data_IF_871617679776
#
_entry.id   IF_871617679776
#
_cell.length_a   1.000
_cell.length_b   1.000
_cell.length_c   1.000
_cell.angle_alpha   90.00
_cell.angle_beta   90.00
_cell.angle_gamma   90.00
#
_symmetry.space_group_name_H-M   'P 1'
#
loop_
_entity.id
_entity.type
_entity.pdbx_description
1 polymer ?
#
# COMPACT_ATOMS: atom_id res chain seq x y z
N UNK A 1 3.16 -5.09 -5.30
CA UNK A 1 3.35 -4.09 -4.10
C UNK A 1 5.01 -4.06 -4.01
N UNK A 2 5.21 -4.86 -3.40
CA UNK A 2 7.02 -5.41 -3.45
C UNK A 2 7.71 -5.07 -4.93
N UNK A 3 7.51 -5.12 -5.81
CA UNK A 3 8.00 -4.99 -7.24
C UNK A 3 8.06 -3.33 -7.25
N UNK A 4 6.78 -2.46 -7.14
CA UNK A 4 6.43 -1.12 -7.05
C UNK A 4 7.38 -0.50 -6.20
N UNK A 5 7.59 -0.86 -4.91
CA UNK A 5 8.58 -0.14 -3.48
C UNK A 5 9.98 -0.37 -4.39
N UNK A 6 10.29 -1.60 -4.56
CA UNK A 6 11.44 -1.37 -5.14
C UNK A 6 12.28 -1.16 -6.42
N UNK A 7 11.34 -0.46 -7.34
CA UNK A 7 10.97 0.03 -8.53
C UNK A 7 12.00 1.48 -7.66
N UNK A 8 10.74 2.01 -6.68
CA UNK A 8 10.46 3.52 -6.22
C UNK A 8 11.77 3.75 -5.40
N UNK A 9 12.60 2.75 -4.55
CA UNK A 9 13.63 2.65 -3.92
C UNK A 9 14.81 3.02 -4.78
N UNK A 10 14.93 2.28 -5.83
CA UNK A 10 15.86 2.59 -6.82
C UNK A 10 15.54 3.92 -7.46
N UNK A 11 14.58 4.51 -8.25
CA UNK A 11 14.30 5.87 -8.50
C UNK A 11 14.99 6.86 -7.57
N UNK A 12 14.36 6.42 -6.25
CA UNK A 12 15.27 7.65 -5.47
C UNK A 12 16.53 7.16 -4.89
N UNK A 13 17.10 6.52 -4.61
CA UNK A 13 18.75 6.06 -5.06
C UNK A 13 19.23 6.67 -5.88
N UNK A 14 18.91 6.82 -7.11
CA UNK A 14 19.16 7.14 -8.61
C UNK A 14 18.96 9.42 -8.49
N UNK A 15 18.32 9.14 -7.52
CA UNK A 15 17.95 11.18 -7.11
C UNK A 15 16.85 11.29 -8.32
N UNK A 16 15.90 10.74 -8.44
CA UNK A 16 15.15 11.16 -9.59
C UNK A 16 13.76 11.60 -8.59
N UNK A 17 12.89 12.45 -9.33
CA UNK A 17 11.72 12.34 -8.16
C UNK A 17 10.11 11.67 -9.33
N UNK A 18 9.81 11.21 -8.50
CA UNK A 18 8.51 9.86 -9.18
C UNK A 18 7.63 10.54 -8.50
N UNK A 19 6.17 10.50 -8.75
CA UNK A 19 4.81 10.58 -8.07
C UNK A 19 4.16 9.66 -7.99
N UNK A 20 3.65 9.16 -6.62
CA UNK A 20 2.98 8.05 -6.47
C UNK A 20 1.42 8.58 -6.13
N UNK A 21 0.63 7.83 -7.37
CA UNK A 21 -0.83 7.62 -7.19
C UNK A 21 -1.18 6.77 -6.45
N UNK A 22 -2.43 7.35 -5.45
CA UNK A 22 -2.54 6.09 -4.45
C UNK A 22 -4.07 6.56 -4.26
N UNK A 23 -4.91 5.30 -4.77
CA UNK A 23 -6.75 5.43 -4.49
C UNK A 23 -6.74 5.43 -2.74
N UNK A 24 -7.14 6.43 -2.28
CA UNK A 24 -7.39 6.74 -0.70
C UNK A 24 -8.90 6.67 -0.38
N UNK A 25 -9.99 7.24 -1.53
CA UNK A 25 -11.15 6.36 -1.07
C UNK A 25 -12.10 6.05 -2.32
N UNK A 26 -12.93 5.51 -2.26
CA UNK A 26 -13.94 5.04 -3.47
C UNK A 26 -15.68 5.29 -3.01
N UNK A 27 -16.30 5.01 -3.83
CA UNK A 27 -17.50 5.15 -3.79
C UNK A 27 -18.50 4.14 -4.83
N UNK A 28 -19.04 3.39 -5.00
CA UNK A 28 -20.00 2.14 -6.04
C UNK A 28 -18.61 1.31 -6.66
N UNK A 29 -18.74 1.08 -7.75
CA UNK A 29 -18.38 0.17 -8.73
C UNK A 29 -16.88 0.35 -9.19
N UNK A 30 -15.57 0.55 -8.73
CA UNK A 30 -14.43 1.27 -9.02
C UNK A 30 -13.44 0.14 -9.48
N UNK A 31 -12.26 0.42 -10.46
CA UNK A 31 -11.68 -0.88 -11.45
C UNK A 31 -10.29 -1.77 -10.28
N UNK A 32 -10.70 -0.61 -9.33
CA UNK A 32 -9.08 -1.14 -8.26
C UNK A 32 -9.51 -0.32 -6.66
N UNK A 33 -9.01 -1.52 -6.32
CA UNK A 33 -9.33 -0.79 -4.34
C UNK A 33 -8.54 0.20 -3.78
N UNK A 34 -9.38 0.52 -2.62
CA UNK A 34 -8.34 1.59 -1.92
C UNK A 34 -7.31 1.28 -1.44
N UNK A 35 -6.03 1.60 -1.95
CA UNK A 35 -4.25 1.57 -1.77
C UNK A 35 -3.75 0.74 -2.87
N UNK A 36 -4.24 1.05 -4.03
CA UNK A 36 -3.85 0.71 -5.71
C UNK A 36 -3.24 1.90 -5.69
N UNK A 37 -1.99 1.56 -6.47
CA UNK A 37 -0.90 2.63 -6.58
C UNK A 37 -0.40 2.44 -8.15
N UNK A 38 -0.02 3.65 -8.40
CA UNK A 38 0.01 4.10 -10.04
C UNK A 38 1.79 4.97 -9.83
N UNK A 39 2.80 4.56 -10.25
CA UNK A 39 3.88 5.49 -10.12
C UNK A 39 4.12 5.98 -11.39
N UNK A 40 4.39 7.33 -11.68
CA UNK A 40 4.58 8.29 -12.80
C UNK A 40 5.91 8.65 -12.85
N UNK A 41 6.78 8.57 -13.68
CA UNK A 41 8.25 9.03 -13.64
C UNK A 41 7.96 10.41 -14.67
N UNK A 42 9.13 11.29 -14.56
CA UNK A 42 9.17 12.41 -15.27
C UNK A 42 8.93 12.19 -16.85
N UNK A 43 9.69 11.42 -17.35
CA UNK A 43 9.61 10.81 -18.58
C UNK A 43 8.18 9.73 -19.35
N UNK A 44 7.34 10.96 -18.33
CA UNK A 44 5.56 9.99 -18.55
C UNK A 44 5.74 8.18 -18.49
N UNK A 45 6.54 7.64 -18.27
CA UNK A 45 6.79 5.91 -17.79
C UNK A 45 6.07 5.58 -16.56
N UNK A 46 5.12 4.57 -16.86
CA UNK A 46 3.97 4.26 -15.79
C UNK A 46 4.41 2.79 -14.72
N UNK A 47 4.20 2.63 -13.52
CA UNK A 47 4.37 1.65 -13.18
C UNK A 47 3.13 1.29 -12.22
N UNK A 48 2.48 0.12 -12.25
CA UNK A 48 0.72 -0.15 -11.67
C UNK A 48 0.14 0.59 -12.33
N UNK A 49 -0.98 0.80 -11.49
CA UNK A 49 -2.44 1.15 -12.16
C UNK A 49 -3.63 1.41 -11.04
N UNK A 50 -4.09 2.36 -11.31
CA UNK A 50 -5.45 3.07 -10.24
C UNK A 50 -6.92 2.51 -11.19
N UNK A 51 -6.68 2.12 -12.19
CA UNK A 51 -8.01 1.99 -13.13
C UNK A 51 -7.88 1.06 -14.08
N UNK A 52 -6.92 1.56 -14.99
CA UNK A 52 -6.84 1.94 -17.10
C UNK A 52 -8.09 2.86 -17.14
N UNK A 53 -8.11 3.18 -18.06
CA UNK A 53 -8.64 3.89 -18.77
C UNK A 53 -8.68 5.77 -18.72
N UNK A 54 -9.94 6.02 -18.85
CA UNK A 54 -9.87 7.62 -19.48
C UNK A 54 -9.64 8.16 -17.77
N UNK A 55 -9.78 7.88 -16.28
CA UNK A 55 -9.54 8.40 -15.54
C UNK A 55 -8.01 8.34 -15.23
N UNK A 56 -7.39 7.28 -15.42
CA UNK A 56 -5.98 6.99 -15.67
C UNK A 56 -4.60 8.06 -16.33
N UNK A 57 -5.83 8.44 -17.51
CA UNK A 57 -4.81 9.74 -18.05
C UNK A 57 -5.03 10.82 -17.20
N UNK A 58 -6.11 11.01 -16.47
CA UNK A 58 -6.15 12.54 -15.75
C UNK A 58 -5.18 12.11 -14.80
N UNK A 59 -5.28 10.92 -13.65
CA UNK A 59 -4.28 10.98 -13.11
C UNK A 59 -2.93 10.88 -13.48
N UNK A 60 -2.13 10.60 -14.63
CA UNK A 60 -0.92 10.71 -15.31
C UNK A 60 -0.72 12.17 -15.27
N UNK A 61 -1.59 12.90 -16.10
CA UNK A 61 -1.23 13.91 -16.39
C UNK A 61 -1.00 15.12 -15.09
N UNK A 62 -1.89 14.80 -13.98
CA UNK A 62 -2.06 15.41 -12.36
C UNK A 62 -0.89 14.48 -11.76
N UNK A 63 -0.18 13.89 -11.97
CA UNK A 63 1.05 12.90 -11.45
C UNK A 63 2.29 14.19 -12.12
N UNK A 64 2.36 14.16 -13.13
CA UNK A 64 3.21 15.18 -13.84
C UNK A 64 3.71 16.78 -13.53
N UNK A 65 1.93 16.86 -13.40
CA UNK A 65 2.26 18.23 -12.27
C UNK A 65 2.96 18.49 -11.34
N UNK A 66 2.64 17.64 -10.31
CA UNK A 66 3.36 17.01 -8.86
C UNK A 66 4.41 16.29 -9.02
N UNK A 67 5.03 16.31 -9.83
CA UNK A 67 6.93 16.06 -10.33
C UNK A 67 7.46 17.80 -10.18
N UNK A 68 7.07 18.33 -11.52
CA UNK A 68 6.99 19.87 -11.28
C UNK A 68 6.95 20.90 -9.77
N UNK A 69 5.64 20.83 -9.65
CA UNK A 69 5.31 21.40 -8.76
C UNK A 69 5.68 21.12 -6.80
N UNK A 70 6.20 20.34 -6.91
CA UNK A 70 6.62 19.39 -6.03
C UNK A 70 5.55 19.63 -4.79
N UNK A 71 4.42 19.15 -5.17
CA UNK A 71 3.08 20.04 -4.41
C UNK A 71 2.00 18.35 -4.22
N UNK A 72 1.79 17.85 -3.44
CA UNK A 72 0.88 16.91 -3.17
C UNK A 72 -0.52 17.35 -3.66
N UNK A 73 -1.31 16.62 -4.63
CA UNK A 73 -2.50 17.18 -4.72
C UNK A 73 -3.77 16.01 -4.83
N UNK A 74 -4.97 16.08 -4.37
CA UNK A 74 -6.19 14.64 -5.00
C UNK A 74 -6.84 15.00 -5.60
N UNK A 75 -7.21 14.09 -6.26
CA UNK A 75 -8.06 14.34 -7.61
C UNK A 75 -9.38 13.57 -7.35
N UNK A 76 -10.61 13.65 -8.11
CA UNK A 76 -11.86 12.79 -8.45
C UNK A 76 -11.75 12.41 -9.11
N UNK A 77 -11.65 10.78 -9.43
CA UNK A 77 -12.09 10.51 -10.86
C UNK A 77 -13.69 9.49 -10.94
N UNK A 78 -14.20 10.65 -11.70
CA UNK A 78 -15.88 9.82 -11.60
C UNK A 78 -15.89 9.41 -12.95
N UNK A 79 -16.32 8.13 -12.78
CA UNK A 79 -16.38 7.42 -13.87
C UNK A 79 -18.56 7.16 -14.33
N UNK A 80 -18.96 7.92 -13.58
CA UNK A 80 -20.54 8.00 -13.70
C UNK A 80 -20.82 9.12 -15.16
N UNK A 81 -19.87 9.76 -15.31
CA UNK A 81 -20.16 11.12 -16.57
C UNK A 81 -20.28 10.30 -17.94
N UNK A 82 -19.02 9.70 -18.63
CA UNK A 82 -18.66 8.68 -19.79
C UNK A 82 -20.23 7.62 -20.02
N UNK A 83 -21.51 8.04 -19.31
CA UNK A 83 -22.35 7.39 -20.15
C UNK A 83 -22.67 8.33 -21.61
N UNK A 84 -21.89 8.12 -22.91
CA UNK A 84 -22.17 8.11 -23.81
C UNK A 84 -22.05 7.17 -24.31
N UNK A 85 -23.11 7.30 -25.40
CA UNK A 85 -23.72 5.63 -26.23
C UNK A 85 -22.77 4.77 -27.26
N UNK A 86 -22.20 4.00 -26.14
CA UNK A 86 -21.25 3.05 -27.41
C UNK A 86 -19.87 2.51 -26.51
N UNK A 87 -19.51 3.10 -25.33
CA UNK A 87 -19.07 1.74 -24.25
C UNK A 87 -19.09 0.61 -23.35
N UNK A 88 -18.47 -0.74 -23.83
CA UNK A 88 -18.62 -1.78 -23.36
C UNK A 88 -17.94 -1.64 -22.01
N UNK A 89 -18.12 -1.78 -20.91
CA UNK A 89 -18.14 -2.13 -19.40
C UNK A 89 -17.75 -0.67 -18.36
N UNK A 90 -18.52 -0.27 -17.77
CA UNK A 90 -18.21 1.09 -17.33
C UNK A 90 -18.30 0.83 -16.04
N UNK A 91 -17.10 0.61 -14.77
CA UNK A 91 -17.53 0.71 -13.39
C UNK A 91 -17.63 2.12 -13.44
N UNK A 92 -19.36 2.24 -13.30
CA UNK A 92 -20.16 3.40 -12.84
C UNK A 92 -19.26 3.88 -11.14
N UNK A 93 -18.17 3.76 -10.91
CA UNK A 93 -18.12 4.49 -8.96
C UNK A 93 -17.32 6.18 -9.38
N UNK A 94 -17.33 6.56 -8.14
CA UNK A 94 -16.23 7.21 -7.97
C UNK A 94 -15.12 7.17 -7.22
N UNK A 95 -13.63 7.68 -7.10
CA UNK A 95 -12.69 7.30 -6.26
C UNK A 95 -11.78 8.57 -6.23
N UNK A 96 -11.16 8.63 -5.00
CA UNK A 96 -10.57 10.15 -4.77
C UNK A 96 -8.91 9.58 -5.21
N UNK A 97 -7.94 9.89 -5.94
CA UNK A 97 -6.37 9.47 -5.58
C UNK A 97 -5.75 10.77 -4.90
N UNK A 98 -4.52 10.21 -4.55
CA UNK A 98 -4.08 11.69 -3.66
C UNK A 98 -2.70 11.14 -4.50
N UNK A 99 -1.94 11.76 -5.24
CA UNK A 99 -0.85 11.77 -5.57
C UNK A 99 0.24 12.74 -4.90
N UNK A 100 1.47 12.22 -4.59
CA UNK A 100 2.70 12.64 -3.89
C UNK A 100 4.12 12.76 -4.84
N UNK A 101 4.79 14.14 -4.59
CA UNK A 101 6.09 13.43 -5.07
C UNK A 101 6.93 12.84 -4.11
N UNK A 102 7.66 12.01 -4.78
CA UNK A 102 8.33 11.15 -3.02
C UNK A 102 9.96 11.22 -4.49
N UNK A 103 10.92 11.85 -3.14
CA UNK A 103 12.16 12.19 -4.10
C UNK A 103 13.22 12.04 -2.54
N UNK A 104 14.55 11.51 -2.67
CA UNK A 104 15.51 11.68 -1.44
C UNK A 104 15.45 12.97 -0.85
N UNK A 105 15.03 14.30 -1.33
CA UNK A 105 15.38 15.11 -0.81
C UNK A 105 14.80 15.45 1.02
N UNK A 106 15.70 15.55 1.99
CA UNK A 106 15.36 15.90 3.38
C UNK A 106 14.40 16.68 3.68
N UNK A 107 13.35 16.69 4.58
CA UNK A 107 12.59 17.71 5.08
C UNK A 107 12.65 17.93 6.58
N UNK A 108 13.04 18.98 7.18
CA UNK A 108 13.15 18.83 8.60
C UNK A 108 11.90 18.44 9.37
N UNK A 109 11.90 17.38 10.32
CA UNK A 109 11.06 17.21 11.09
C UNK A 109 9.86 15.55 10.30
N UNK A 110 10.47 15.01 9.25
CA UNK A 110 9.82 13.97 8.50
C UNK A 110 10.90 12.90 7.81
N UNK A 111 10.24 11.63 8.88
CA UNK A 111 11.37 10.95 8.19
C UNK A 111 11.65 10.48 6.63
N UNK A 112 12.92 10.43 5.90
CA UNK A 112 13.16 10.66 4.65
C UNK A 112 12.33 9.82 3.62
N UNK A 113 11.72 10.19 2.56
CA UNK A 113 11.07 9.21 1.79
C UNK A 113 11.46 7.93 1.37
N UNK A 114 12.54 8.36 1.32
CA UNK A 114 13.69 7.37 0.53
C UNK A 114 13.73 6.23 1.71
N UNK A 115 13.81 6.30 3.15
CA UNK A 115 13.72 5.39 4.28
C UNK A 115 12.55 4.80 4.44
N UNK A 116 11.45 5.88 4.47
CA UNK A 116 10.09 5.04 3.87
C UNK A 116 9.75 4.10 3.50
N UNK A 117 10.91 4.40 1.73
CA UNK A 117 9.97 3.30 0.83
C UNK A 117 11.08 2.26 1.42
N UNK A 118 12.60 2.11 1.90
CA UNK A 118 13.38 1.49 2.15
C UNK A 118 12.85 0.29 3.34
N UNK A 119 12.02 1.16 4.33
CA UNK A 119 11.25 0.02 5.33
C UNK A 119 10.70 -0.71 5.09
N UNK A 120 9.47 -0.01 4.42
CA UNK A 120 8.33 -0.65 3.62
C UNK A 120 8.93 -1.92 2.30
N UNK A 121 9.85 -1.63 1.88
CA UNK A 121 10.62 -2.39 0.89
C UNK A 121 10.91 -3.92 1.91
N UNK A 122 11.84 -3.57 2.39
CA UNK A 122 12.50 -4.35 3.76
C UNK A 122 11.54 -5.07 4.83
N UNK A 123 10.49 -4.86 4.93
CA UNK A 123 9.26 -5.91 5.88
C UNK A 123 8.56 -6.45 4.57
N UNK A 124 8.35 -6.24 3.37
CA UNK A 124 7.55 -6.86 2.59
C UNK A 124 8.31 -8.43 1.97
N UNK A 125 10.23 -8.26 2.00
CA UNK A 125 11.19 -8.73 1.86
C UNK A 125 11.52 -9.84 2.90
N UNK A 126 11.37 -9.40 4.25
CA UNK A 126 11.56 -9.89 5.87
C UNK A 126 10.42 -10.48 6.41
N UNK A 127 8.85 -10.28 5.01
CA UNK A 127 7.68 -10.99 5.68
C UNK A 127 6.88 -10.43 7.23
N UNK A 128 7.73 -9.60 7.05
CA UNK A 128 6.84 -8.33 7.90
C UNK A 128 5.99 -7.84 7.89
N UNK A 129 4.77 -7.27 8.35
CA UNK A 129 3.47 -6.05 8.61
C UNK A 129 4.65 -4.49 8.51
N UNK A 130 3.82 -3.53 7.98
CA UNK A 130 4.49 -2.57 8.14
C UNK A 130 3.12 -1.87 7.79
N UNK A 131 2.75 -0.72 8.29
CA UNK A 131 1.81 0.35 7.85
C UNK A 131 2.25 1.78 7.75
N UNK A 132 2.08 2.43 6.65
CA UNK A 132 2.07 3.54 6.48
C UNK A 132 1.04 4.36 6.55
N UNK A 133 1.24 5.48 7.35
CA UNK A 133 0.35 6.77 7.69
C UNK A 133 0.57 8.09 6.94
N UNK A 134 0.00 8.39 6.30
CA UNK A 134 -0.12 9.67 5.31
C UNK A 134 -1.14 11.04 5.71
N UNK A 135 -0.84 11.91 5.48
CA UNK A 135 -2.15 13.08 5.86
C UNK A 135 -1.97 13.48 4.47
N UNK A 136 -3.61 13.19 3.87
CA UNK A 136 -4.20 12.84 2.50
C UNK A 136 -4.67 14.38 2.80
N UNK A 137 -5.24 14.59 3.22
CA UNK A 137 -6.44 16.31 3.56
C UNK A 137 -6.54 16.50 4.93
N UNK A 138 -6.09 18.05 5.42
CA UNK A 138 -6.42 18.88 6.46
C UNK A 138 -7.10 20.19 6.27
N UNK A 139 -7.21 20.57 7.32
CA UNK A 139 -7.65 22.37 7.71
C UNK A 139 -7.05 22.99 8.43
N UNK A 140 -6.66 24.18 8.28
CA UNK A 140 -6.10 25.25 8.93
C UNK A 140 -4.99 25.28 9.23
N UNK A 141 -4.05 25.52 10.16
CA UNK A 141 -2.49 25.14 10.25
C UNK A 141 -2.01 23.95 9.31
N UNK A 142 -3.22 22.72 9.45
CA UNK A 142 -2.18 21.22 9.47
C UNK A 142 -2.26 20.94 8.45
N UNK A 143 -2.77 22.01 7.20
CA UNK A 143 -2.34 21.55 5.47
C UNK A 143 -1.17 21.71 5.64
N UNK A 144 0.01 22.30 5.82
CA UNK A 144 1.20 22.11 5.82
C UNK A 144 1.37 20.68 6.29
N UNK A 145 0.65 20.08 6.48
CA UNK A 145 1.30 18.61 6.56
C UNK A 145 0.62 17.84 5.91
N UNK A 146 0.03 18.26 4.92
CA UNK A 146 -0.14 16.88 3.92
C UNK A 146 1.02 16.66 2.88
N UNK A 147 0.85 15.16 2.97
CA UNK A 147 2.00 14.26 2.45
C UNK A 147 3.15 13.86 3.52
N UNK A 148 3.01 14.29 4.61
CA UNK A 148 3.91 13.57 5.86
C UNK A 148 3.52 12.66 6.24
N UNK A 149 5.02 11.57 6.35
CA UNK A 149 4.58 10.26 6.61
C UNK A 149 4.55 10.02 8.59
N UNK A 150 4.54 8.94 8.60
CA UNK A 150 4.73 8.30 9.81
C UNK A 150 4.60 6.68 9.59
N UNK A 151 6.07 5.91 10.46
CA UNK A 151 5.13 4.47 10.08
C UNK A 151 5.18 3.97 10.96
N UNK A 152 4.90 2.76 10.86
CA UNK A 152 4.26 1.61 12.28
C UNK A 152 4.50 0.58 12.19
N UNK A 153 5.55 -0.01 12.57
CA UNK A 153 5.90 -1.40 12.39
C UNK A 153 4.74 -2.69 13.14
N UNK A 154 4.37 -3.93 12.91
CA UNK A 154 3.23 -4.41 13.32
C UNK A 154 3.50 -4.81 14.93
N UNK A 155 4.76 -4.68 15.60
CA UNK A 155 4.78 -4.39 17.10
C UNK A 155 4.86 -2.94 17.99
N UNK A 156 3.99 -2.27 17.15
CA UNK A 156 4.01 -0.72 17.36
C UNK A 156 4.91 -0.02 17.66
N UNK A 157 5.92 -0.38 17.55
CA UNK A 157 7.12 0.38 17.07
C UNK A 157 6.79 1.93 15.76
N UNK A 158 6.94 2.95 16.18
CA UNK A 158 6.85 4.23 15.19
C UNK A 158 7.79 4.43 14.33
N UNK A 159 7.97 5.15 13.04
CA UNK A 159 8.98 5.62 13.13
C UNK A 159 8.68 7.33 12.30
N UNK A 160 9.55 8.44 12.68
CA UNK A 160 8.68 9.52 12.45
C UNK A 160 7.53 9.85 13.60
N UNK A 161 6.94 11.41 13.31
CA UNK A 161 5.89 11.54 14.15
C UNK A 161 4.72 12.66 13.01
N UNK A 162 3.54 12.75 13.07
CA UNK A 162 2.73 13.62 12.40
C UNK A 162 2.29 14.47 13.36
N UNK A 163 3.15 15.80 14.01
CA UNK A 163 3.30 16.78 14.46
C UNK A 163 2.09 17.40 14.17
N UNK A 164 0.65 17.44 15.45
CA UNK A 164 -0.48 18.68 14.74
C UNK A 164 -0.33 19.22 15.87
N UNK A 165 -0.75 20.89 15.80
CA UNK A 165 -0.65 21.98 16.22
C UNK A 165 -1.87 21.68 17.32
N UNK A 166 -1.77 21.83 19.04
CA UNK A 166 -2.41 21.65 19.63
C UNK A 166 -2.68 20.44 20.12
N UNK A 167 -2.05 19.57 19.33
CA UNK A 167 -2.21 18.10 19.76
C UNK A 167 -1.21 18.00 20.90
N UNK A 168 -1.02 16.93 21.54
CA UNK A 168 -0.07 16.11 22.13
C UNK A 168 0.91 14.91 21.69
N UNK A 169 1.71 14.92 21.45
CA UNK A 169 2.42 13.21 20.72
C UNK A 169 1.82 12.54 21.60
N UNK A 170 1.88 12.48 22.86
CA UNK A 170 1.55 11.49 23.75
C UNK A 170 0.03 11.24 23.81
N UNK A 171 -0.86 11.83 22.87
CA UNK A 171 -1.69 11.37 22.77
C UNK A 171 -2.52 10.74 21.64
N UNK A 172 -1.51 11.85 20.29
CA UNK A 172 -1.80 11.51 19.13
C UNK A 172 -0.86 10.00 18.38
N UNK A 173 -0.02 9.97 18.99
CA UNK A 173 1.17 8.87 18.55
C UNK A 173 0.33 7.54 18.99
N UNK A 174 0.11 7.48 20.30
CA UNK A 174 -0.82 5.89 20.60
C UNK A 174 -2.52 5.40 19.60
N UNK A 175 -3.05 7.37 19.55
CA UNK A 175 -3.85 6.60 19.06
C UNK A 175 -3.79 5.96 17.17
N UNK A 176 -2.70 7.17 16.78
CA UNK A 176 -2.49 6.28 15.20
C UNK A 176 -1.74 4.94 15.45
N UNK A 177 -1.03 4.66 16.22
CA UNK A 177 -0.14 3.35 16.11
C UNK A 177 -1.94 1.68 16.41
N UNK A 178 -2.90 2.23 17.49
CA UNK A 178 -3.85 1.84 17.66
C UNK A 178 -4.27 1.66 16.11
N UNK A 179 -4.39 2.95 15.31
CA UNK A 179 -5.33 2.67 14.19
C UNK A 179 -4.41 1.97 13.23
N UNK A 180 -3.34 2.00 13.62
CA UNK A 180 -2.26 1.07 12.52
C UNK A 180 -2.23 -0.50 12.71
N UNK A 181 -2.36 -0.68 14.57
CA UNK A 181 -2.68 -1.96 14.50
C UNK A 181 -4.28 -2.70 13.84
N UNK A 182 -5.36 -1.50 13.84
CA UNK A 182 -6.53 -2.29 13.04
C UNK A 182 -6.32 -2.07 12.07
N UNK A 183 -5.58 -1.73 10.99
CA UNK A 183 -5.54 -2.04 9.75
C UNK A 183 -4.50 -3.50 9.52
N UNK A 184 -3.83 -3.55 10.44
CA UNK A 184 -3.13 -4.72 10.24
C UNK A 184 -4.04 -6.17 10.34
N UNK A 185 -4.65 -6.11 11.15
CA UNK A 185 -5.53 -6.94 11.45
C UNK A 185 -6.99 -6.78 10.36
N UNK A 186 -7.52 -5.79 10.25
CA UNK A 186 -8.33 -5.82 8.98
C UNK A 186 -8.11 -6.41 8.24
N UNK A 187 -6.88 -6.03 7.46
CA UNK A 187 -6.39 -6.60 5.84
C UNK A 187 -6.24 -5.23 4.97
N UNK A 188 -6.84 -4.46 5.68
CA UNK A 188 -7.21 -3.18 5.04
C UNK A 188 -6.95 -1.84 5.04
N UNK A 189 -6.86 -1.25 4.06
CA UNK A 189 -6.59 0.36 4.49
C UNK A 189 -8.17 0.94 4.90
N UNK A 190 -7.65 2.22 5.77
CA UNK A 190 -8.66 2.87 5.96
C UNK A 190 -8.29 4.67 6.37
N UNK A 191 -9.53 5.62 6.44
CA UNK A 191 -8.88 6.86 6.42
C UNK A 191 -9.14 7.31 8.22
N UNK A 192 -8.27 7.58 9.30
CA UNK A 192 -8.49 8.00 10.30
C UNK A 192 -8.54 9.21 10.61
N UNK A 193 -9.60 10.11 10.76
CA UNK A 193 -9.93 11.61 11.29
C UNK A 193 -9.32 11.78 12.21
N UNK A 194 -8.97 12.83 12.57
CA UNK A 194 -7.94 13.83 13.60
C UNK A 194 -8.84 14.63 14.04
N UNK A 195 -8.79 15.29 14.99
CA UNK A 195 -10.39 16.52 15.13
C UNK A 195 -9.04 17.05 15.91
N UNK A 196 -9.54 18.23 15.88
CA UNK A 196 -8.09 19.33 17.21
C UNK A 196 -8.75 20.32 17.41
N UNK A 197 -8.72 21.18 18.40
CA UNK A 197 -9.21 23.12 18.82
C UNK A 197 -9.08 23.51 17.45
N UNK A 198 -10.24 24.14 17.83
CA UNK A 198 -10.21 25.26 16.30
C UNK A 198 -11.22 25.01 15.49
N UNK A 199 -11.88 24.06 15.59
CA UNK A 199 -12.11 23.19 14.13
C UNK A 199 -11.24 22.88 13.11
N UNK A 200 -9.64 22.55 13.59
CA UNK A 200 -8.93 21.75 12.94
C UNK A 200 -9.04 20.27 12.73
N UNK A 201 -8.77 19.85 11.21
CA UNK A 201 -9.07 18.47 11.28
C UNK A 201 -8.13 17.58 10.24
N UNK A 202 -7.54 16.17 10.32
CA UNK A 202 -6.52 15.94 9.20
C UNK A 202 -7.39 14.87 9.06
N UNK A 203 -7.35 14.67 7.54
CA UNK A 203 -7.34 12.97 7.49
C UNK A 203 -6.11 12.06 7.10
N UNK A 204 -6.23 10.80 7.96
CA UNK A 204 -4.62 10.07 7.62
C UNK A 204 -5.56 8.63 7.02
N UNK A 205 -4.30 9.05 5.96
CA UNK A 205 -4.22 7.37 5.10
C UNK A 205 -3.52 6.51 5.79
N UNK A 206 -4.17 5.72 6.60
CA UNK A 206 -3.80 4.21 7.40
C UNK A 206 -3.46 3.32 6.28
N UNK A 207 -2.41 2.84 5.99
CA UNK A 207 -2.35 1.63 4.65
C UNK A 207 -1.17 0.56 5.01
N UNK A 208 -2.20 -0.55 5.37
CA UNK A 208 -1.15 -1.63 5.57
C UNK A 208 -0.17 -2.55 4.92
N UNK A 209 0.73 -2.56 4.64
CA UNK A 209 1.77 -3.98 3.92
C UNK A 209 2.10 -4.96 4.51
N UNK A 210 1.46 -6.12 3.88
CA UNK A 210 1.39 -7.54 4.58
C UNK A 210 2.23 -8.37 4.08
N UNK A 211 2.43 -9.44 4.67
CA UNK A 211 3.32 -10.60 3.68
C UNK A 211 2.32 -11.38 2.93
N UNK A 212 2.66 -12.05 2.06
CA UNK A 212 1.74 -12.98 1.36
C UNK A 212 1.16 -14.08 2.30
N UNK A 213 -0.69 -13.87 2.23
CA UNK A 213 -0.90 -14.89 3.32
C UNK A 213 -0.69 -16.31 3.54
N UNK A 214 -0.39 -17.00 4.31
CA UNK A 214 0.20 -18.56 4.10
C UNK A 214 -1.21 -19.63 3.94
N UNK A 215 -0.94 -20.28 3.04
CA UNK A 215 -1.51 -21.22 2.38
C UNK A 215 -1.03 -22.81 2.90
N UNK A 216 -1.17 -23.14 3.93
CA UNK A 216 -1.22 -24.45 4.06
C UNK A 216 -1.39 -25.26 4.10
N UNK A 217 -1.24 -26.63 3.27
CA UNK A 217 -1.65 -27.73 2.40
C UNK A 217 -0.93 -29.16 3.46
N UNK A 218 -2.26 -29.41 4.29
CA UNK A 218 -2.08 -30.73 5.20
C UNK A 218 -2.08 -31.84 4.18
N UNK A 219 -1.26 -32.31 4.02
CA UNK A 219 -1.00 -33.57 3.26
C UNK A 219 -0.71 -33.47 1.78
N UNK A 220 0.71 -33.79 1.44
CA UNK A 220 1.11 -33.85 -0.28
C UNK A 220 0.55 -34.78 -0.93
N UNK A 221 -0.73 -35.19 -0.80
CA UNK A 221 -1.36 -35.96 -1.97
C UNK A 221 -1.52 -35.74 -3.35
N UNK A 222 -1.98 -36.30 -4.58
CA UNK A 222 -2.08 -36.18 -5.54
C UNK A 222 -2.64 -34.86 -5.95
N UNK A 223 -3.93 -34.35 -5.57
CA UNK A 223 -4.83 -33.03 -5.42
C UNK A 223 -3.82 -31.60 -4.61
N UNK A 224 -3.01 -32.18 -3.65
CA UNK A 224 -1.79 -31.16 -3.37
C UNK A 224 -0.92 -30.49 -4.31
N UNK A 225 -0.70 -30.99 -5.35
CA UNK A 225 0.81 -30.35 -6.41
C UNK A 225 -0.63 -29.27 -6.97
N UNK A 226 -1.85 -29.83 -7.49
CA UNK A 226 -2.44 -28.98 -8.66
C UNK A 226 -2.86 -27.73 -7.48
N UNK A 227 -3.50 -27.83 -6.23
CA UNK A 227 -3.93 -26.49 -5.77
C UNK A 227 -2.88 -25.90 -4.95
N UNK A 228 -1.63 -26.12 -4.69
CA UNK A 228 -0.01 -25.60 -4.63
C UNK A 228 0.01 -24.43 -5.58
N UNK A 229 0.07 -25.05 -6.96
CA UNK A 229 0.23 -23.79 -7.79
C UNK A 229 -1.03 -23.41 -8.36
N UNK A 230 -2.40 -23.50 -7.74
CA UNK A 230 -3.44 -22.30 -7.87
C UNK A 230 -3.49 -21.18 -7.10
N UNK A 231 -2.83 -22.26 -5.70
CA UNK A 231 -2.75 -21.03 -4.66
C UNK A 231 -1.58 -20.06 -4.85
N UNK A 232 -0.68 -20.60 -5.22
CA UNK A 232 0.59 -19.95 -6.13
C UNK A 232 0.41 -18.53 -7.06
N UNK A 233 -0.54 -18.93 -7.75
CA UNK A 233 -0.97 -18.02 -8.99
C UNK A 233 -1.72 -17.16 -8.09
N UNK A 234 -2.51 -17.36 -7.27
CA UNK A 234 -3.20 -15.97 -6.26
C UNK A 234 -2.60 -15.20 -5.28
N UNK A 235 -1.54 -15.37 -5.57
CA UNK A 235 -0.02 -14.93 -4.91
C UNK A 235 0.07 -15.68 -2.87
N UNK A 236 -0.75 -16.69 -2.81
CA UNK A 236 -0.53 -16.98 -1.74
C UNK A 236 1.29 -17.62 -1.47
N UNK A 237 1.50 -17.38 -0.04
CA UNK A 237 2.75 -18.22 0.01
C UNK A 237 2.46 -19.21 1.01
N UNK A 238 2.51 -20.57 -0.42
CA UNK A 238 2.45 -21.97 0.09
C UNK A 238 3.38 -22.79 1.26
N UNK A 239 2.94 -23.09 1.62
CA UNK A 239 3.92 -24.40 2.83
C UNK A 239 2.60 -25.59 2.61
N UNK A 240 3.85 -26.89 2.08
CA UNK A 240 3.22 -28.35 2.13
C UNK A 240 3.60 -29.05 3.09
N UNK A 241 2.93 -30.07 4.02
CA UNK A 241 3.52 -31.23 5.00
C UNK A 241 2.94 -32.08 4.99
N UNK A 242 3.85 -33.05 5.04
CA UNK A 242 3.41 -34.48 4.88
C UNK A 242 4.25 -35.42 5.72
N UNK A 243 3.68 -36.95 6.30
CA UNK A 243 4.37 -37.29 7.21
C UNK A 243 5.51 -38.25 6.10
N UNK A 244 4.90 -38.61 5.25
CA UNK A 244 6.17 -38.91 3.73
C UNK A 244 7.32 -37.97 3.44
N UNK A 245 8.35 -38.21 3.66
CA UNK A 245 9.64 -37.52 2.59
C UNK A 245 9.54 -37.60 1.56
N UNK A 246 8.65 -38.50 0.85
CA UNK A 246 9.00 -38.96 -0.70
C UNK A 246 7.38 -37.55 -1.46
N UNK A 247 6.64 -37.67 -0.39
CA UNK A 247 5.69 -36.54 -0.84
C UNK A 247 5.58 -35.84 -0.69
N UNK A 248 6.23 -35.12 0.45
CA UNK A 248 6.42 -33.19 0.69
C UNK A 248 7.77 -32.87 -0.19
N UNK A 249 8.31 -33.23 -1.62
CA UNK A 249 9.67 -32.58 -1.92
C UNK A 249 8.71 -31.97 -3.00
N UNK A 250 10.67 -31.12 -3.59
CA UNK A 250 10.49 -29.81 -4.02
C UNK A 250 10.21 -30.45 -5.53
N UNK A 251 10.47 -31.27 -6.04
CA UNK A 251 10.30 -32.29 -7.21
C UNK A 251 8.47 -31.89 -7.24
N UNK A 252 7.53 -32.41 -6.70
CA UNK A 252 6.07 -32.03 -6.79
C UNK A 252 5.64 -30.95 -6.28
N UNK A 253 6.33 -30.02 -6.07
CA UNK A 253 5.75 -28.43 -5.23
C UNK A 253 7.24 -27.74 -5.51
N UNK A 254 7.59 -27.62 -6.79
CA UNK A 254 8.82 -26.24 -7.28
C UNK A 254 8.53 -25.04 -6.38
N UNK A 255 6.75 -24.71 -6.80
CA UNK A 255 6.84 -23.26 -5.99
C UNK A 255 6.40 -23.03 -4.69
N UNK A 256 6.46 -24.46 -3.86
CA UNK A 256 6.22 -24.07 -2.36
C UNK A 256 7.17 -23.38 -1.79
N UNK A 257 7.10 -22.56 -0.99
CA UNK A 257 7.73 -21.60 -0.15
C UNK A 257 8.53 -22.66 0.93
N UNK A 258 7.85 -23.62 1.45
CA UNK A 258 8.33 -24.42 2.74
C UNK A 258 8.04 -25.88 2.58
N UNK A 259 8.87 -26.66 2.59
CA UNK A 259 8.09 -28.57 2.61
C UNK A 259 8.06 -28.64 3.97
N UNK A 260 7.84 -29.33 4.88
CA UNK A 260 7.78 -29.80 6.09
C UNK A 260 7.17 -31.17 6.00
N UNK A 261 8.44 -31.82 6.44
CA UNK A 261 8.38 -33.37 6.95
C UNK A 261 8.23 -33.79 7.94
N UNK A 262 7.11 -33.88 8.44
CA UNK A 262 6.42 -34.88 10.67
C UNK A 262 5.54 -35.21 10.15
N UNK A 263 4.83 -35.21 11.26
CA UNK A 263 3.42 -35.51 11.83
C UNK A 263 2.64 -34.50 11.91
N UNK A 264 1.85 -34.09 10.65
CA UNK A 264 0.81 -32.84 10.61
C UNK A 264 0.32 -32.30 11.92
N UNK A 265 0.04 -33.19 13.03
CA UNK A 265 -0.01 -32.81 14.27
C UNK A 265 1.02 -31.98 15.18
N UNK A 266 1.95 -31.78 14.93
CA UNK A 266 3.25 -31.54 15.14
C UNK A 266 3.87 -30.63 14.30
N UNK A 267 3.42 -30.13 13.22
CA UNK A 267 3.89 -29.38 11.99
C UNK A 267 3.46 -28.08 12.18
#
# INVERSE_FOLDING_TARGET
MRELFQELVHELECGETVAMATIVRRKGSVPREVGAKMLVHRGGRISGTVGGGCGEAEVWRSALNVIDTQRPNTIQVDLTEEIAMESQGVCGGIFDVFIQPWHSAMLPGQPAMQEVALAIQQALEGEQAIVLLTVVAAAGPWRTHIGQHMLVHEGGAAIGSLPMAGMTQAVLTPQLVESAQRAISAGKPHIEKITGPENNWADIFVEPFLPRPVFLIAGAGHIAAPLASIAHLMNYSVSVTDDRASFASRERFPDAKRLLVGNIEEA
#
